data_IF_489408416717
#
_entry.id   IF_489408416717
#
_cell.length_a   1.000
_cell.length_b   1.000
_cell.length_c   1.000
_cell.angle_alpha   90.00
_cell.angle_beta   90.00
_cell.angle_gamma   90.00
#
_symmetry.space_group_name_H-M   'P 1'
#
loop_
_entity.id
_entity.type
_entity.pdbx_description
1 polymer ?
#
# COMPACT_ATOMS: atom_id res chain seq x y z
N UNK A 1 -6.93 -0.74 -21.64
CA UNK A 1 -5.79 -0.08 -20.56
C UNK A 1 -5.55 -1.23 -19.58
N UNK A 2 -4.54 -1.87 -19.16
CA UNK A 2 -4.41 -2.74 -18.40
C UNK A 2 -3.53 -2.16 -17.19
N UNK A 3 -4.22 -0.92 -16.37
CA UNK A 3 -3.45 -0.53 -15.15
C UNK A 3 -4.28 -0.55 -13.99
N UNK A 4 -3.86 -0.90 -12.57
CA UNK A 4 -4.61 -1.00 -11.63
C UNK A 4 -5.05 0.82 -11.33
N UNK A 5 -6.21 0.53 -10.53
CA UNK A 5 -6.94 1.62 -9.93
C UNK A 5 -5.98 2.99 -9.33
N UNK A 6 -5.60 3.72 -10.37
CA UNK A 6 -4.57 4.87 -9.39
C UNK A 6 -4.84 5.06 -8.02
N UNK A 7 -3.84 5.13 -7.25
CA UNK A 7 -4.33 5.80 -5.76
C UNK A 7 -5.03 4.98 -4.94
N UNK A 8 -5.46 3.62 -5.04
CA UNK A 8 -6.25 2.36 -4.34
C UNK A 8 -5.06 1.48 -4.39
N UNK A 9 -5.14 0.57 -5.38
CA UNK A 9 -4.03 -0.66 -4.70
C UNK A 9 -2.91 -0.35 -4.10
N UNK A 10 -2.02 0.32 -3.98
CA UNK A 10 -1.13 0.91 -3.23
C UNK A 10 -1.37 0.73 -1.97
N UNK A 11 -3.24 1.03 -1.67
CA UNK A 11 -3.58 1.29 -0.26
C UNK A 11 -3.80 -0.38 0.25
N UNK A 12 -4.06 -1.18 -0.97
CA UNK A 12 -4.78 -2.56 -0.66
C UNK A 12 -3.53 -3.54 -0.13
N UNK A 13 -2.16 -3.16 -0.74
CA UNK A 13 -0.88 -3.75 -0.46
C UNK A 13 -0.16 -3.71 0.68
N UNK A 14 -0.34 -1.89 0.98
CA UNK A 14 -0.03 -1.52 2.32
C UNK A 14 -0.49 -2.15 3.46
N UNK A 15 -2.12 -2.17 3.46
CA UNK A 15 -2.69 -2.96 4.81
C UNK A 15 -2.38 -4.30 4.67
N UNK A 16 -2.67 -4.98 3.93
CA UNK A 16 -1.44 -6.82 4.08
C UNK A 16 -0.43 -6.49 4.52
N UNK A 17 0.66 -5.59 3.74
CA UNK A 17 1.66 -5.93 4.27
C UNK A 17 1.65 -5.44 5.85
N UNK A 18 1.15 -4.54 6.61
CA UNK A 18 1.22 -4.28 8.42
C UNK A 18 0.01 -5.94 8.31
N UNK A 19 -0.91 -6.00 8.05
CA UNK A 19 -1.74 -7.30 8.94
C UNK A 19 -0.78 -8.02 8.97
N UNK A 20 -0.39 -8.97 7.31
CA UNK A 20 0.85 -9.77 8.05
C UNK A 20 2.35 -9.81 8.88
N UNK A 21 2.61 -8.26 8.65
CA UNK A 21 3.88 -8.27 9.44
C UNK A 21 4.08 -7.47 10.52
N UNK A 22 3.28 -7.01 11.05
CA UNK A 22 3.32 -5.59 11.61
C UNK A 22 4.29 -5.22 11.94
N UNK A 23 4.85 -5.39 10.27
CA UNK A 23 6.17 -3.66 10.82
C UNK A 23 5.60 -2.36 10.32
N UNK A 24 6.55 -1.20 10.79
CA UNK A 24 6.30 0.18 10.68
C UNK A 24 6.52 0.63 9.18
N UNK A 25 6.94 -0.10 8.20
CA UNK A 25 7.49 0.51 7.34
C UNK A 25 6.51 1.51 6.34
N UNK A 26 6.38 2.35 6.29
CA UNK A 26 5.88 3.08 5.13
C UNK A 26 6.38 2.43 4.18
N UNK A 27 5.76 1.73 2.60
CA UNK A 27 5.92 1.32 1.53
C UNK A 27 5.74 2.45 0.46
N UNK A 28 6.53 2.95 -0.33
CA UNK A 28 6.08 3.88 -1.31
C UNK A 28 6.31 2.85 -2.77
N UNK A 29 5.16 3.17 -3.22
CA UNK A 29 5.37 2.30 -5.03
C UNK A 29 5.91 3.00 -6.22
N UNK A 30 6.55 2.24 -6.52
CA UNK A 30 6.50 2.63 -7.92
C UNK A 30 5.25 2.09 -9.22
N UNK A 31 5.47 2.80 -10.30
CA UNK A 31 4.01 2.21 -11.39
C UNK A 31 4.15 0.67 -11.72
N UNK A 32 2.96 0.28 -11.12
CA UNK A 32 2.96 -0.93 -11.32
C UNK A 32 2.90 -1.84 -12.69
N UNK A 33 3.76 -3.08 -13.14
CA UNK A 33 3.26 -3.40 -14.36
C UNK A 33 2.44 -4.33 -14.71
N UNK A 34 1.74 -4.25 -15.41
CA UNK A 34 0.45 -5.64 -15.95
C UNK A 34 0.71 -5.62 -17.30
N UNK A 35 1.05 -6.49 -17.52
CA UNK A 35 1.00 -7.68 -19.03
C UNK A 35 0.40 -8.66 -19.09
N UNK A 36 -0.35 -8.97 -19.96
CA UNK A 36 -1.06 -10.47 -20.50
C UNK A 36 -0.66 -11.12 -21.03
N UNK A 37 0.95 -10.71 -21.35
CA UNK A 37 1.68 -11.71 -22.58
C UNK A 37 2.99 -12.26 -21.38
N UNK A 38 2.88 -11.11 -20.51
CA UNK A 38 4.14 -11.44 -19.66
C UNK A 38 4.49 -13.17 -18.79
N UNK A 39 6.07 -13.17 -18.30
CA UNK A 39 5.85 -13.87 -17.34
C UNK A 39 5.02 -13.87 -15.96
N UNK A 40 4.95 -12.54 -15.53
CA UNK A 40 4.00 -12.15 -14.52
C UNK A 40 3.23 -11.26 -14.87
N UNK A 41 1.45 -11.61 -14.78
CA UNK A 41 0.57 -10.85 -14.74
C UNK A 41 1.30 -9.29 -14.12
N UNK A 42 0.98 -9.52 -12.69
CA UNK A 42 1.19 -8.15 -12.25
C UNK A 42 2.97 -7.96 -11.49
N UNK A 43 3.01 -7.03 -11.41
CA UNK A 43 4.76 -6.86 -10.85
C UNK A 43 4.73 -5.28 -10.26
N UNK A 44 4.82 -5.41 -8.83
CA UNK A 44 4.49 -4.35 -8.27
C UNK A 44 6.33 -4.54 -7.40
N UNK A 45 6.49 -3.11 -7.50
CA UNK A 45 7.97 -2.64 -6.97
C UNK A 45 7.74 -1.21 -5.66
N UNK A 46 7.98 -1.74 -4.25
CA UNK A 46 7.81 -0.78 -3.15
C UNK A 46 9.57 -0.89 -2.52
N UNK A 47 9.70 0.70 -2.04
CA UNK A 47 10.69 0.84 -1.06
C UNK A 47 10.71 1.58 -0.14
N UNK A 48 10.69 1.15 1.17
CA UNK A 48 11.01 2.39 2.25
C UNK A 48 11.32 3.32 2.19
N UNK A 49 10.92 4.58 2.43
CA UNK A 49 11.70 5.84 2.47
C UNK A 49 12.51 6.16 3.77
N UNK A 50 12.61 5.86 4.98
CA UNK A 50 13.14 5.43 6.28
C UNK A 50 14.10 4.61 6.47
N UNK A 51 14.02 3.43 6.16
CA UNK A 51 14.85 2.02 6.49
C UNK A 51 15.49 1.92 4.72
N UNK A 52 15.29 2.54 3.65
CA UNK A 52 15.19 1.67 2.63
C UNK A 52 15.06 0.66 2.09
N UNK A 53 14.21 -0.30 3.18
CA UNK A 53 13.89 -2.04 2.62
C UNK A 53 12.93 -1.55 1.26
N UNK A 54 13.38 -3.10 0.51
CA UNK A 54 12.25 -2.89 -1.03
C UNK A 54 11.37 -4.54 -0.32
N UNK A 55 10.46 -4.02 -1.12
CA UNK A 55 9.05 -4.97 -1.47
C UNK A 55 9.12 -5.31 -2.46
N UNK A 56 8.97 -6.24 -3.02
CA UNK A 56 8.47 -7.03 -4.46
C UNK A 56 7.25 -7.76 -4.47
N UNK A 57 6.07 -7.99 -4.89
CA UNK A 57 4.65 -8.17 -4.90
C UNK A 57 4.71 -8.99 -6.80
N UNK A 58 4.55 -10.20 -7.24
CA UNK A 58 4.17 -11.02 -7.87
C UNK A 58 2.89 -11.22 -8.32
N UNK A 59 2.17 -11.50 -9.17
CA UNK A 59 1.04 -12.00 -9.38
C UNK A 59 0.93 -12.75 -10.94
N UNK A 60 1.58 -13.97 -10.99
CA UNK A 60 1.55 -14.90 -11.85
C UNK A 60 0.77 -14.96 -13.07
N UNK A 61 -0.51 -15.66 -12.70
CA UNK A 61 -1.64 -15.49 -13.48
C UNK A 61 -2.49 -14.83 -13.67
N UNK A 62 -3.19 -14.70 -14.98
CA UNK A 62 -4.71 -13.58 -15.11
C UNK A 62 -5.33 -14.41 -14.04
N UNK A 63 -6.23 -13.60 -12.65
CA UNK A 63 -7.95 -13.60 -12.43
C UNK A 63 -8.37 -13.95 -13.63
N UNK A 64 -9.37 -14.96 -12.73
CA UNK A 64 -10.85 -14.84 -13.96
C UNK A 64 -11.28 -14.00 -13.05
N UNK A 65 -12.73 -12.84 -13.96
CA UNK A 65 -12.99 -12.11 -13.65
C UNK A 65 -13.82 -11.98 -11.76
N UNK A 66 -13.35 -11.04 -11.19
CA UNK A 66 -13.94 -11.18 -9.98
C UNK A 66 -13.33 -11.94 -8.96
N UNK A 67 -12.51 -12.80 -9.23
CA UNK A 67 -11.74 -14.04 -8.66
C UNK A 67 -10.62 -13.17 -7.21
N UNK A 68 -10.49 -13.60 -6.25
CA UNK A 68 -9.14 -13.24 -5.33
C UNK A 68 -8.15 -13.45 -5.81
N UNK A 69 -7.03 -12.86 -5.84
CA UNK A 69 -5.60 -13.45 -6.49
C UNK A 69 -4.64 -13.45 -5.36
N UNK A 70 -3.61 -14.58 -5.21
CA UNK A 70 -2.91 -14.03 -4.29
C UNK A 70 -1.38 -13.75 -4.99
N UNK A 71 -1.07 -12.60 -3.93
CA UNK A 71 0.24 -12.15 -4.62
C UNK A 71 1.44 -12.71 -4.16
N UNK A 72 2.46 -13.26 -4.75
CA UNK A 72 3.66 -13.67 -4.19
C UNK A 72 4.64 -12.46 -3.60
N UNK A 73 5.23 -12.25 -2.18
CA UNK A 73 5.58 -10.97 -1.64
C UNK A 73 7.37 -11.39 -1.71
N UNK A 74 8.16 -10.65 -1.43
CA UNK A 74 9.51 -10.78 -1.21
C UNK A 74 9.80 -9.28 -0.61
N UNK A 75 10.37 -9.86 0.65
CA UNK A 75 11.44 -8.60 1.73
C UNK A 75 12.41 -8.41 1.47
N UNK A 76 13.28 -7.53 1.31
CA UNK A 76 14.89 -7.48 1.75
C UNK A 76 15.17 -6.27 2.23
N UNK A 77 15.71 -5.95 3.06
CA UNK A 77 16.61 -5.10 3.67
C UNK A 77 16.00 -5.80 5.95
N UNK A 78 16.58 -3.87 6.61
CA UNK A 78 15.28 -4.16 7.64
C UNK A 78 14.21 -3.27 8.34
N UNK A 79 13.30 -3.98 7.92
CA UNK A 79 11.72 -3.67 8.25
C UNK A 79 11.38 -2.93 9.83
N UNK A 80 12.46 -3.41 10.57
CA UNK A 80 12.19 -3.49 12.14
C UNK A 80 12.70 -1.55 12.76
N UNK A 81 13.64 -1.29 11.75
CA UNK A 81 13.70 0.18 12.33
C UNK A 81 13.13 1.51 12.78
N UNK A 82 12.60 2.24 13.59
CA UNK A 82 11.51 2.49 13.69
C UNK A 82 11.77 4.11 12.68
N UNK A 83 10.84 4.08 12.34
CA UNK A 83 10.08 5.24 11.38
C UNK A 83 9.26 6.45 11.53
N UNK A 84 9.86 7.87 11.83
CA UNK A 84 9.24 8.89 11.89
C UNK A 84 7.88 9.78 10.76
N UNK A 85 7.79 9.31 9.57
CA UNK A 85 7.31 9.36 8.69
C UNK A 85 5.84 8.66 8.49
N UNK A 86 4.92 9.35 8.92
CA UNK A 86 3.28 8.79 8.57
C UNK A 86 3.11 8.47 7.38
N UNK A 87 2.41 7.11 7.17
CA UNK A 87 1.79 7.40 5.95
C UNK A 87 1.27 7.81 4.90
N UNK A 88 1.58 8.63 3.49
CA UNK A 88 0.72 9.53 2.98
C UNK A 88 -1.08 8.52 2.90
N UNK A 89 -2.29 9.87 3.91
CA UNK A 89 -3.14 9.41 2.83
C UNK A 89 -3.74 9.54 1.54
N UNK A 90 -3.68 9.09 1.39
CA UNK A 90 -4.05 9.36 -0.62
C UNK A 90 -5.41 8.34 -1.44
N UNK A 91 -6.22 9.02 -2.32
CA UNK A 91 -6.77 8.31 -2.94
C UNK A 91 -8.30 8.36 -2.09
N UNK A 92 -9.45 7.64 -2.38
CA UNK A 92 -10.93 7.17 -1.73
C UNK A 92 -10.60 7.26 -0.40
N UNK A 93 -9.13 7.13 0.07
CA UNK A 93 -9.34 7.21 1.56
C UNK A 93 -8.68 8.05 2.50
N UNK A 94 -7.98 9.10 1.93
CA UNK A 94 -7.73 10.83 2.03
C UNK A 94 -9.24 11.00 2.43
N UNK A 95 -10.27 11.09 0.91
CA UNK A 95 -11.86 11.73 0.88
C UNK A 95 -12.73 10.83 1.95
N UNK A 96 -12.27 10.14 2.84
CA UNK A 96 -12.93 9.33 3.21
C UNK A 96 -13.05 10.11 4.75
N UNK A 97 -11.18 10.14 5.13
CA UNK A 97 -10.90 10.73 6.33
C UNK A 97 -11.49 12.34 6.28
N UNK A 98 -11.39 12.99 5.42
CA UNK A 98 -11.83 14.43 5.55
C UNK A 98 -13.18 14.49 5.79
N UNK A 99 -14.21 13.62 5.21
CA UNK A 99 -15.27 13.94 4.95
C UNK A 99 -16.15 13.54 6.57
N UNK A 100 -15.14 12.17 7.30
CA UNK A 100 -15.38 11.68 8.52
C UNK A 100 -14.99 13.14 9.53
N UNK A 101 -13.60 13.86 9.45
CA UNK A 101 -13.40 14.76 9.95
C UNK A 101 -14.61 15.93 10.19
N UNK A 102 -14.98 16.10 8.66
CA UNK A 102 -15.93 17.30 8.91
C UNK A 102 -17.32 17.10 9.59
N UNK A 103 -17.76 15.71 9.46
CA UNK A 103 -19.26 15.17 9.82
C UNK A 103 -18.75 15.54 11.55
N UNK A 104 -17.98 14.87 11.97
CA UNK A 104 -17.59 14.73 13.58
C UNK A 104 -16.78 15.81 14.32
N UNK A 105 -16.68 16.65 13.31
CA UNK A 105 -16.23 17.83 14.08
C UNK A 105 -14.70 17.77 14.38
N UNK A 106 -13.92 16.94 14.03
CA UNK A 106 -12.73 16.37 15.08
C UNK A 106 -11.64 17.51 14.36
N UNK A 107 -10.65 18.07 15.04
CA UNK A 107 -9.35 18.79 14.68
C UNK A 107 -8.81 18.16 13.67
N UNK A 108 -7.84 18.50 12.61
CA UNK A 108 -7.10 17.53 11.79
C UNK A 108 -5.71 16.99 12.70
N UNK A 109 -5.16 17.79 14.03
CA UNK A 109 -4.53 17.54 15.16
C UNK A 109 -4.74 16.06 15.98
N UNK A 110 -6.02 15.95 16.56
CA UNK A 110 -6.53 14.92 16.95
C UNK A 110 -6.78 13.61 16.24
N UNK A 111 -7.02 13.61 15.10
CA UNK A 111 -7.09 12.63 13.64
C UNK A 111 -5.95 11.95 13.69
N UNK A 112 -4.63 13.20 13.66
CA UNK A 112 -3.64 12.72 13.58
C UNK A 112 -2.65 11.75 14.53
N UNK A 113 -3.17 12.24 15.81
CA UNK A 113 -2.70 11.55 16.77
C UNK A 113 -3.59 10.23 16.91
N UNK A 114 -4.67 10.11 16.73
CA UNK A 114 -4.96 8.70 17.12
C UNK A 114 -4.63 7.72 16.07
N UNK A 115 -4.31 8.26 14.78
CA UNK A 115 -4.06 7.32 13.57
C UNK A 115 -2.42 6.39 13.71
N UNK A 116 -1.91 7.21 15.34
CA UNK A 116 -0.82 7.06 15.88
C UNK A 116 -0.27 5.91 16.52
N UNK A 117 -1.56 5.88 17.36
CA UNK A 117 -1.68 4.79 18.46
C UNK A 117 -2.17 3.31 17.91
#
# INVERSE_FOLDING_TARGET
YTMLTPYEWTNVIQDHFFLHTRLPCCLSFTKPYVSIHGMTFVNVNGKCSDCHSMFYGTIDAIPAMNARVIMKCSFHGDFRKIHYHKRRLIGSRKERVINKMRNEKTDPSVFVREEAA
#
